data_IF_434863513705
#
_entry.id   IF_434863513705
#
_cell.length_a   1.000
_cell.length_b   1.000
_cell.length_c   1.000
_cell.angle_alpha   90.00
_cell.angle_beta   90.00
_cell.angle_gamma   90.00
#
_symmetry.space_group_name_H-M   'P 1'
#
loop_
_entity.id
_entity.type
_entity.pdbx_description
1 polymer ?
#
# COMPACT_ATOMS: atom_id res chain seq x y z
N UNK A 1 27.40 -46.21 -14.37
CA UNK A 1 28.05 -45.35 -14.86
C UNK A 1 26.93 -44.09 -14.92
N UNK A 2 25.83 -44.30 -14.71
CA UNK A 2 25.19 -43.13 -14.98
C UNK A 2 25.28 -42.62 -13.63
N UNK A 3 24.93 -43.16 -12.44
CA UNK A 3 24.73 -42.96 -11.02
C UNK A 3 26.01 -41.87 -11.28
N UNK A 4 27.25 -41.86 -11.15
CA UNK A 4 28.45 -41.17 -10.66
C UNK A 4 28.14 -39.85 -11.04
N UNK A 5 27.60 -39.43 -12.56
CA UNK A 5 27.15 -38.40 -12.89
C UNK A 5 26.05 -36.99 -11.97
N UNK A 6 25.16 -38.23 -11.30
CA UNK A 6 23.72 -37.44 -10.71
C UNK A 6 24.59 -36.79 -9.50
N UNK A 7 25.30 -37.07 -8.50
CA UNK A 7 25.76 -36.36 -7.30
C UNK A 7 26.29 -34.75 -7.67
N UNK A 8 26.99 -34.90 -8.81
CA UNK A 8 27.86 -33.91 -8.69
C UNK A 8 26.41 -33.11 -9.52
N UNK A 9 25.83 -33.35 -10.36
CA UNK A 9 24.63 -32.17 -10.61
C UNK A 9 24.04 -31.68 -9.84
N UNK A 10 24.11 -32.61 -8.80
CA UNK A 10 22.83 -32.25 -7.71
C UNK A 10 23.74 -31.27 -6.82
N UNK A 11 25.03 -31.11 -6.35
CA UNK A 11 25.40 -30.47 -5.64
C UNK A 11 26.04 -28.88 -6.39
N UNK A 12 26.43 -28.77 -7.75
CA UNK A 12 26.11 -28.22 -8.27
C UNK A 12 24.98 -27.25 -8.28
N UNK A 13 23.68 -27.57 -8.00
CA UNK A 13 22.38 -27.38 -8.38
C UNK A 13 22.58 -26.55 -6.88
N UNK A 14 23.06 -27.46 -5.91
CA UNK A 14 22.85 -26.56 -4.65
C UNK A 14 23.57 -25.65 -4.15
N UNK A 15 24.83 -25.62 -5.08
CA UNK A 15 25.57 -24.08 -4.41
C UNK A 15 24.75 -23.10 -5.58
N UNK A 16 24.26 -23.59 -6.26
CA UNK A 16 23.90 -21.96 -7.05
C UNK A 16 22.68 -21.65 -5.96
N UNK A 17 22.09 -22.12 -5.37
CA UNK A 17 20.69 -21.95 -4.63
C UNK A 17 21.03 -21.20 -3.13
N UNK A 18 22.55 -21.50 -2.52
CA UNK A 18 22.91 -20.34 -2.02
C UNK A 18 23.63 -19.17 -2.05
N UNK A 19 23.81 -19.00 -3.10
CA UNK A 19 24.75 -17.65 -3.58
C UNK A 19 23.49 -16.83 -3.77
N UNK A 20 22.28 -17.22 -4.18
CA UNK A 20 21.00 -16.56 -4.56
C UNK A 20 20.82 -15.15 -3.17
N UNK A 21 20.78 -15.93 -1.89
CA UNK A 21 20.54 -15.16 -0.54
C UNK A 21 21.11 -13.95 -0.39
N UNK A 22 22.43 -14.79 -0.56
CA UNK A 22 23.97 -13.73 -0.55
C UNK A 22 23.78 -12.95 -0.95
N UNK A 23 23.80 -12.83 -1.89
CA UNK A 23 24.00 -11.42 -3.33
C UNK A 23 22.15 -10.53 -2.85
N UNK A 24 21.51 -10.81 -2.37
CA UNK A 24 20.27 -9.84 -1.65
C UNK A 24 20.82 -8.96 -0.87
N UNK A 25 21.81 -10.06 0.43
CA UNK A 25 21.86 -8.88 1.33
C UNK A 25 23.01 -8.26 0.91
N UNK A 26 23.74 -8.28 0.33
CA UNK A 26 24.89 -7.62 0.42
C UNK A 26 24.07 -6.11 -0.53
N UNK A 27 23.25 -6.04 -1.20
CA UNK A 27 22.06 -4.95 -1.98
C UNK A 27 21.61 -4.17 -0.59
N UNK A 28 20.98 -4.87 0.42
CA UNK A 28 20.74 -4.20 1.44
C UNK A 28 21.16 -3.75 2.52
N UNK A 29 22.55 -4.12 2.62
CA UNK A 29 23.95 -3.48 3.61
C UNK A 29 24.36 -2.27 2.79
N UNK A 30 24.68 -2.03 1.34
CA UNK A 30 24.94 -0.50 0.62
C UNK A 30 24.26 0.18 0.41
N UNK A 31 22.91 -0.06 1.01
CA UNK A 31 21.97 1.34 1.23
C UNK A 31 21.78 2.38 2.27
N UNK A 32 21.76 3.42 1.83
CA UNK A 32 22.31 4.74 2.79
C UNK A 32 21.45 3.97 4.08
N UNK A 33 21.63 4.91 5.51
CA UNK A 33 21.12 4.87 6.57
C UNK A 33 19.66 5.76 6.51
N UNK A 34 18.99 4.47 6.44
CA UNK A 34 17.19 5.28 6.30
C UNK A 34 17.13 5.25 7.69
N UNK A 35 16.93 6.71 8.07
CA UNK A 35 15.96 7.51 9.00
C UNK A 35 14.75 6.81 9.25
N UNK A 36 15.45 5.91 10.33
CA UNK A 36 14.21 5.45 11.26
C UNK A 36 13.37 6.37 11.97
N UNK A 37 12.13 6.55 11.96
CA UNK A 37 10.84 6.98 12.12
C UNK A 37 10.88 6.49 13.55
N UNK A 38 10.71 7.14 14.80
CA UNK A 38 9.65 6.51 16.41
C UNK A 38 8.17 6.13 15.53
N UNK A 39 7.59 5.35 16.41
CA UNK A 39 6.18 5.21 15.79
C UNK A 39 5.20 6.01 16.31
N UNK A 40 5.38 7.23 17.28
CA UNK A 40 4.74 7.99 17.40
C UNK A 40 4.66 9.37 16.35
N UNK A 41 6.04 8.89 15.69
CA UNK A 41 6.23 10.07 14.56
C UNK A 41 5.56 9.63 13.34
N UNK A 42 5.49 8.56 13.14
CA UNK A 42 4.82 7.56 11.93
C UNK A 42 3.18 8.13 12.40
N UNK A 43 2.45 7.58 13.27
CA UNK A 43 1.35 7.59 13.73
C UNK A 43 0.88 9.19 13.93
N UNK A 44 1.72 10.34 14.03
CA UNK A 44 1.17 11.41 13.94
C UNK A 44 0.90 12.33 12.55
N UNK A 45 2.00 11.38 12.00
CA UNK A 45 2.26 11.57 10.16
C UNK A 45 0.44 11.08 9.75
N UNK A 46 0.57 9.67 9.74
CA UNK A 46 -0.86 8.96 8.89
C UNK A 46 -1.80 9.87 9.63
N UNK A 47 -2.52 10.80 11.09
CA UNK A 47 -3.28 10.82 11.50
C UNK A 47 -3.23 12.23 10.76
N UNK A 48 -2.55 12.88 10.50
CA UNK A 48 -2.40 14.66 10.02
C UNK A 48 -2.66 14.45 8.31
N UNK A 49 -2.58 13.15 7.74
CA UNK A 49 -2.78 12.40 6.69
C UNK A 49 -4.24 12.60 6.13
N UNK A 50 -4.64 11.79 7.21
CA UNK A 50 -6.38 11.65 7.12
C UNK A 50 -7.16 12.81 7.56
N UNK A 51 -6.75 13.52 8.55
CA UNK A 51 -7.48 14.83 8.73
C UNK A 51 -7.66 16.01 7.33
N UNK A 52 -6.32 16.15 6.51
CA UNK A 52 -6.30 16.76 5.39
C UNK A 52 -7.45 15.95 4.58
N UNK A 53 -7.52 14.53 4.57
CA UNK A 53 -8.36 14.08 3.35
C UNK A 53 -9.83 14.30 3.62
N UNK A 54 -9.93 14.26 5.32
CA UNK A 54 -11.28 14.79 5.60
C UNK A 54 -11.68 16.01 5.27
N UNK A 55 -10.56 16.76 5.12
CA UNK A 55 -10.69 18.25 5.14
C UNK A 55 -11.17 18.95 3.51
N UNK A 56 -10.45 17.60 2.64
CA UNK A 56 -10.68 17.93 1.52
C UNK A 56 -11.76 17.45 0.21
N UNK A 57 -12.44 16.61 1.27
CA UNK A 57 -13.34 15.33 0.85
C UNK A 57 -14.61 16.54 0.82
N UNK A 58 -15.25 16.57 -0.37
CA UNK A 58 -16.45 17.38 -0.48
C UNK A 58 -17.88 16.58 -0.47
N UNK A 59 -18.94 17.31 -0.16
CA UNK A 59 -20.24 17.03 0.03
C UNK A 59 -20.97 15.70 -0.71
N UNK A 60 -20.36 15.75 -1.61
CA UNK A 60 -20.38 14.25 -2.86
C UNK A 60 -19.77 13.56 -2.36
N UNK A 61 -18.49 13.59 -1.24
CA UNK A 61 -17.60 12.13 -1.02
C UNK A 61 -16.51 12.48 -2.16
N UNK A 62 -16.75 13.10 -2.80
CA UNK A 62 -15.20 12.77 -3.89
C UNK A 62 -13.82 13.72 -3.23
N UNK A 63 -12.89 13.75 -3.51
CA UNK A 63 -11.70 14.22 -3.60
C UNK A 63 -10.97 14.76 -5.20
N UNK A 64 -11.42 16.07 -5.28
CA UNK A 64 -10.89 16.08 -6.87
C UNK A 64 -9.47 16.71 -6.26
N UNK A 65 -8.80 16.04 -8.12
CA UNK A 65 -7.36 16.81 -7.64
C UNK A 65 -7.46 16.89 -9.71
N UNK A 66 -7.04 17.86 -10.32
CA UNK A 66 -6.86 18.13 -11.49
C UNK A 66 -7.52 17.19 -12.39
N UNK A 67 -8.91 17.22 -12.04
CA UNK A 67 -9.88 16.13 -13.31
C UNK A 67 -9.90 14.20 -12.98
N UNK A 68 -9.38 14.20 -12.01
CA UNK A 68 -9.00 12.85 -11.77
C UNK A 68 -10.07 11.99 -10.42
N UNK A 69 -10.99 12.78 -10.00
CA UNK A 69 -11.84 12.78 -8.65
C UNK A 69 -12.36 11.26 -8.28
N UNK A 70 -13.08 10.62 -9.70
CA UNK A 70 -13.07 8.99 -9.25
C UNK A 70 -11.78 7.98 -8.52
N UNK A 71 -10.77 8.55 -9.43
CA UNK A 71 -9.08 7.58 -8.92
C UNK A 71 -8.83 8.59 -7.60
N UNK A 72 -8.77 9.99 -7.77
CA UNK A 72 -8.52 10.23 -6.06
C UNK A 72 -9.52 9.56 -5.05
N UNK A 73 -10.46 9.88 -5.32
CA UNK A 73 -11.36 9.12 -4.02
C UNK A 73 -11.19 7.85 -3.89
N UNK A 74 -10.62 6.92 -5.04
CA UNK A 74 -11.11 5.38 -4.58
C UNK A 74 -9.46 5.22 -3.63
N UNK A 75 -8.15 6.29 -3.97
CA UNK A 75 -6.85 6.18 -3.07
C UNK A 75 -7.27 6.35 -1.89
N UNK A 76 -8.11 7.27 -1.85
CA UNK A 76 -8.12 7.80 -0.26
C UNK A 76 -9.03 6.82 0.38
N UNK A 77 -9.97 5.82 0.08
CA UNK A 77 -11.03 4.92 0.41
C UNK A 77 -10.11 3.84 0.74
N UNK A 78 -8.76 3.31 0.18
CA UNK A 78 -7.66 2.87 0.65
C UNK A 78 -7.17 3.53 1.71
N UNK A 79 -7.13 4.33 1.58
CA UNK A 79 -5.77 4.88 3.18
C UNK A 79 -6.78 4.71 4.07
N UNK A 80 -7.81 5.14 4.21
CA UNK A 80 -8.87 5.62 5.03
C UNK A 80 -8.74 3.40 5.82
N UNK A 81 -9.19 2.57 4.69
CA UNK A 81 -9.06 1.58 5.35
C UNK A 81 -7.90 0.95 5.47
N UNK A 82 -6.48 1.25 5.05
CA UNK A 82 -5.05 1.04 5.29
C UNK A 82 -5.11 1.59 7.01
N UNK A 83 -5.48 2.71 7.44
CA UNK A 83 -5.47 2.88 8.56
C UNK A 83 -6.61 2.35 9.60
N UNK A 84 -7.46 1.30 9.34
CA UNK A 84 -8.45 0.59 10.14
C UNK A 84 -9.74 1.14 10.26
N UNK A 85 -9.68 2.19 9.52
CA UNK A 85 -11.54 2.83 9.31
C UNK A 85 -12.40 1.45 8.15
N UNK A 86 -13.73 1.52 8.77
CA UNK A 86 -14.52 1.03 8.39
C UNK A 86 -15.64 1.67 8.25
N UNK A 87 -16.08 1.55 6.39
CA UNK A 87 -17.62 2.58 6.52
C UNK A 87 -18.69 2.73 7.31
N UNK A 88 -18.77 1.13 7.74
CA UNK A 88 -19.84 1.62 9.01
C UNK A 88 -19.78 2.00 10.48
N UNK A 89 -18.26 2.71 10.34
CA UNK A 89 -17.79 3.55 11.78
C UNK A 89 -19.10 4.53 11.73
N UNK A 90 -19.30 4.63 13.39
CA UNK A 90 -19.99 6.09 13.60
C UNK A 90 -19.44 6.93 13.41
N UNK A 91 -17.93 7.07 12.94
CA UNK A 91 -16.43 8.14 13.14
C UNK A 91 -16.64 9.15 11.72
N UNK A 92 -16.54 10.04 11.92
CA UNK A 92 -16.16 10.75 11.00
C UNK A 92 -15.64 10.04 9.72
N UNK A 93 -14.56 9.26 9.78
CA UNK A 93 -13.63 8.61 8.74
C UNK A 93 -14.70 7.53 8.16
N UNK A 94 -15.54 6.95 8.88
CA UNK A 94 -16.50 5.84 8.31
C UNK A 94 -17.72 6.77 7.80
N UNK A 95 -17.85 7.85 8.12
CA UNK A 95 -19.26 8.38 7.22
C UNK A 95 -18.33 9.29 6.03
N UNK A 96 -16.68 9.54 6.15
CA UNK A 96 -16.27 9.62 4.90
C UNK A 96 -15.95 8.56 4.04
N UNK A 97 -15.67 7.53 4.63
CA UNK A 97 -15.63 6.57 3.57
C UNK A 97 -17.22 5.80 2.80
N UNK A 98 -18.01 5.97 3.51
CA UNK A 98 -19.49 5.91 3.15
C UNK A 98 -19.66 6.91 2.09
N UNK A 99 -19.21 7.92 2.08
CA UNK A 99 -19.76 9.12 0.72
C UNK A 99 -19.14 8.80 -0.20
N UNK A 100 -17.38 8.69 -0.11
CA UNK A 100 -16.60 8.18 -1.00
C UNK A 100 -16.77 6.83 -1.77
N UNK A 101 -17.42 5.82 -1.08
CA UNK A 101 -18.03 4.56 -1.74
C UNK A 101 -19.20 4.74 -2.76
N UNK A 102 -19.97 5.86 -2.06
CA UNK A 102 -20.97 6.12 -2.69
C UNK A 102 -20.86 7.29 -4.36
N UNK A 103 -19.63 7.70 -3.88
CA UNK A 103 -18.93 9.15 -5.33
C UNK A 103 -18.80 7.62 -6.36
N UNK A 104 -17.84 6.87 -5.40
CA UNK A 104 -17.06 5.92 -6.66
C UNK A 104 -18.04 4.99 -7.40
N UNK A 105 -18.77 4.33 -6.73
CA UNK A 105 -20.08 3.25 -7.25
C UNK A 105 -21.27 4.07 -7.64
N UNK A 106 -20.97 5.18 -8.10
CA UNK A 106 -22.13 5.51 -8.93
C UNK A 106 -22.32 5.22 -10.14
N UNK A 107 -23.39 4.43 -11.08
CA UNK A 107 -23.36 3.97 -12.35
C UNK A 107 -23.27 5.05 -13.04
N UNK A 108 -23.38 6.11 -13.26
CA UNK A 108 -22.95 7.03 -14.12
C UNK A 108 -21.09 7.13 -14.11
N UNK A 109 -20.20 6.78 -13.51
CA UNK A 109 -19.02 6.52 -13.58
C UNK A 109 -18.06 4.99 -13.97
N UNK A 110 -19.21 4.24 -13.52
CA UNK A 110 -18.17 2.58 -14.26
C UNK A 110 -18.13 2.72 -15.45
N UNK A 111 -18.97 3.47 -16.21
CA UNK A 111 -19.13 3.43 -17.70
C UNK A 111 -17.73 4.30 -18.44
N UNK A 112 -17.24 4.90 -17.66
CA UNK A 112 -16.27 5.71 -17.84
C UNK A 112 -14.96 4.75 -17.75
#
# INVERSE_FOLDING_TARGET
MIRLIEPKWVLLTLSLFVVSPIVARGQTDEAAPVKVFSKDEVDRSIEKAIQYLLSVQKETGSINDKGHDTTMTALSIMAFAATGHLPGDATPEGQAMRRALTFVLNDDRVDD
#
